data_IF_413933692704
#
_entry.id   IF_413933692704
#
_cell.length_a   1.000
_cell.length_b   1.000
_cell.length_c   1.000
_cell.angle_alpha   90.00
_cell.angle_beta   90.00
_cell.angle_gamma   90.00
#
_symmetry.space_group_name_H-M   'P 1'
#
loop_
_entity.id
_entity.type
_entity.pdbx_description
1 polymer ?
#
# COMPACT_ATOMS: atom_id res chain seq x y z
N UNK A 1 39.70 17.30 1.05
CA UNK A 1 39.32 16.25 1.98
C UNK A 1 39.77 15.01 2.10
N UNK A 2 40.54 14.38 2.61
CA UNK A 2 40.72 13.12 2.47
C UNK A 2 40.18 12.04 1.55
N UNK A 3 40.93 11.32 0.65
CA UNK A 3 40.11 10.36 -0.16
C UNK A 3 39.14 9.21 0.82
N UNK A 4 39.57 8.79 1.10
CA UNK A 4 38.39 7.89 2.22
C UNK A 4 37.34 8.92 3.14
N UNK A 5 37.39 9.94 3.23
CA UNK A 5 35.79 10.64 3.41
C UNK A 5 35.46 11.18 2.23
N UNK A 6 35.73 11.13 1.08
CA UNK A 6 34.88 11.09 -0.21
C UNK A 6 34.28 9.73 -0.45
N UNK A 7 35.27 8.48 -0.45
CA UNK A 7 34.54 7.35 -0.80
C UNK A 7 33.10 7.22 0.35
N UNK A 8 33.82 7.44 1.42
CA UNK A 8 32.67 6.88 2.23
C UNK A 8 31.30 8.05 2.39
N UNK A 9 31.56 9.28 1.64
CA UNK A 9 30.13 10.34 1.28
C UNK A 9 29.68 9.18 -0.29
N UNK A 10 30.16 8.99 -0.96
CA UNK A 10 29.55 7.93 -1.98
C UNK A 10 28.76 7.15 -1.29
N UNK A 11 29.65 6.29 -0.82
CA UNK A 11 28.68 5.23 -0.15
C UNK A 11 27.51 5.45 0.52
N UNK A 12 27.65 6.32 1.71
CA UNK A 12 26.48 7.15 1.97
C UNK A 12 25.46 7.19 1.16
N UNK A 13 25.99 8.16 0.02
CA UNK A 13 24.55 8.82 -0.96
C UNK A 13 24.12 7.39 -1.54
N UNK A 14 24.99 6.30 -2.38
CA UNK A 14 24.40 4.73 -2.91
C UNK A 14 23.45 4.32 -1.54
N UNK A 15 23.74 4.40 -0.44
CA UNK A 15 23.35 3.66 0.34
C UNK A 15 21.47 4.57 0.75
N UNK A 16 21.73 5.66 0.71
CA UNK A 16 20.03 6.85 0.88
C UNK A 16 19.69 6.36 -0.48
N UNK A 17 20.03 6.17 -1.67
CA UNK A 17 19.59 6.26 -2.90
C UNK A 17 18.79 5.10 -2.84
N UNK A 18 19.05 4.09 -2.43
CA UNK A 18 19.05 2.39 -2.76
C UNK A 18 17.63 2.40 -1.53
N UNK A 19 17.49 2.96 -0.32
CA UNK A 19 16.85 2.80 0.49
C UNK A 19 15.43 3.80 0.77
N UNK A 20 15.52 5.08 -0.57
CA UNK A 20 14.64 5.82 -0.67
C UNK A 20 13.95 4.70 -1.99
N UNK A 21 14.54 4.52 -2.84
CA UNK A 21 14.07 3.61 -4.23
C UNK A 21 13.51 2.75 -3.45
N UNK A 22 13.46 1.58 -2.47
CA UNK A 22 13.10 0.76 -2.11
C UNK A 22 11.33 0.75 -1.37
N UNK A 23 11.72 2.25 -0.36
CA UNK A 23 10.82 2.36 -0.12
C UNK A 23 9.46 3.48 -0.87
N UNK A 24 10.00 3.49 -1.69
CA UNK A 24 9.18 4.14 -3.34
C UNK A 24 8.17 3.33 -3.74
N UNK A 25 8.97 1.59 -3.87
CA UNK A 25 8.84 0.46 -4.95
C UNK A 25 7.79 0.09 -3.74
N UNK A 26 7.91 0.03 -2.36
CA UNK A 26 6.75 -0.73 -1.36
C UNK A 26 5.75 0.34 -1.22
N UNK A 27 5.77 1.73 -1.09
CA UNK A 27 4.91 2.34 -1.27
C UNK A 27 3.85 2.45 -2.38
N UNK A 28 4.63 2.35 -3.62
CA UNK A 28 3.65 2.01 -4.93
C UNK A 28 2.78 0.80 -4.84
N UNK A 29 3.45 -0.54 -4.23
CA UNK A 29 2.86 -1.84 -4.61
C UNK A 29 1.52 -1.67 -2.66
N UNK A 30 1.82 -0.95 -1.94
CA UNK A 30 0.99 -0.61 -1.31
C UNK A 30 -0.26 0.17 -1.58
N UNK A 31 0.24 0.98 -2.48
CA UNK A 31 -1.01 2.03 -2.71
C UNK A 31 -1.85 1.59 -3.98
N UNK A 32 -1.27 0.12 -5.10
CA UNK A 32 -1.88 -0.09 -6.03
C UNK A 32 -2.76 -1.61 -5.03
N UNK A 33 -2.25 -2.35 -4.73
CA UNK A 33 -3.39 -3.08 -3.41
C UNK A 33 -4.37 -2.65 -2.78
N UNK A 34 -4.37 -1.40 -2.61
CA UNK A 34 -4.89 -0.46 -1.34
C UNK A 34 -6.39 -0.26 -2.74
N UNK A 35 -5.93 0.59 -3.62
CA UNK A 35 -6.83 0.84 -4.97
C UNK A 35 -7.19 -0.48 -5.49
N UNK A 36 -6.73 -1.39 -5.79
CA UNK A 36 -7.00 -2.92 -5.78
C UNK A 36 -8.78 -3.05 -4.95
N UNK A 37 -8.19 -3.33 -3.13
CA UNK A 37 -9.25 -3.70 -2.55
C UNK A 37 -10.55 -2.75 -2.65
N UNK A 38 -10.67 -1.35 -2.98
CA UNK A 38 -11.14 -0.02 -2.53
C UNK A 38 -12.26 -0.35 -3.88
N UNK A 39 -11.44 -0.84 -5.18
CA UNK A 39 -12.07 -0.91 -6.26
C UNK A 39 -12.92 -1.92 -6.37
N UNK A 40 -12.01 -3.36 -5.92
CA UNK A 40 -13.06 -4.73 -5.87
C UNK A 40 -14.46 -4.49 -5.05
N UNK A 41 -14.29 -3.25 -3.87
CA UNK A 41 -15.67 -3.48 -2.97
C UNK A 41 -16.63 -2.59 -3.85
N UNK A 42 -16.55 -1.52 -4.82
CA UNK A 42 -17.23 -0.69 -5.21
C UNK A 42 -18.01 -1.43 -6.32
N UNK A 43 -17.02 -2.11 -7.55
CA UNK A 43 -17.53 -2.99 -8.52
C UNK A 43 -18.08 -4.10 -8.25
N UNK A 44 -18.33 -4.40 -7.02
CA UNK A 44 -19.42 -5.88 -6.36
C UNK A 44 -20.65 -5.32 -5.72
N UNK A 45 -20.65 -3.42 -5.63
CA UNK A 45 -21.72 -2.72 -5.26
C UNK A 45 -21.87 -3.48 -3.43
N UNK A 46 -20.65 -3.44 -2.73
CA UNK A 46 -21.06 -4.06 -1.14
C UNK A 46 -21.33 -2.54 -0.29
N UNK A 47 -22.29 -2.60 0.05
CA UNK A 47 -22.38 -1.03 0.96
C UNK A 47 -22.55 -1.50 2.35
N UNK A 48 -22.20 -2.38 2.52
CA UNK A 48 -22.41 -2.79 4.16
C UNK A 48 -20.45 -3.11 4.51
N UNK A 49 -20.67 -2.76 5.79
CA UNK A 49 -19.35 -2.45 6.85
C UNK A 49 -18.67 -4.35 6.55
N UNK A 50 -19.37 -4.43 7.26
CA UNK A 50 -19.45 -6.29 8.01
C UNK A 50 -19.16 -7.26 6.44
N UNK A 51 -19.92 -6.60 5.41
CA UNK A 51 -19.77 -7.72 4.40
C UNK A 51 -18.78 -7.25 3.74
N UNK A 52 -18.08 -5.96 3.22
CA UNK A 52 -16.70 -5.09 2.66
C UNK A 52 -15.73 -5.88 3.67
N UNK A 53 -15.34 -6.39 4.63
CA UNK A 53 -15.08 -7.03 6.31
C UNK A 53 -14.95 -8.61 5.32
N UNK A 54 -15.33 -8.86 5.35
CA UNK A 54 -15.92 -10.39 5.00
C UNK A 54 -15.38 -11.03 3.15
N UNK A 55 -15.68 -10.23 3.25
CA UNK A 55 -15.32 -10.04 1.48
C UNK A 55 -14.11 -10.14 1.16
N UNK A 56 -12.84 -9.05 1.80
CA UNK A 56 -11.86 -8.75 1.59
C UNK A 56 -11.22 -9.51 2.37
N UNK A 57 -11.27 -10.45 3.88
CA UNK A 57 -10.80 -11.50 4.09
C UNK A 57 -11.24 -12.73 3.55
N UNK A 58 -11.37 -12.75 2.31
CA UNK A 58 -12.03 -13.93 1.09
C UNK A 58 -10.81 -13.88 -0.04
N UNK A 59 -10.74 -12.41 -0.34
CA UNK A 59 -9.89 -12.39 -1.90
C UNK A 59 -8.97 -11.55 -1.48
N UNK A 60 -8.17 -11.48 -0.10
CA UNK A 60 -7.07 -11.09 0.00
C UNK A 60 -5.83 -12.27 -0.03
N UNK A 61 -5.19 -12.35 -1.20
CA UNK A 61 -3.64 -12.81 -1.27
C UNK A 61 -3.00 -13.39 0.54
N UNK A 62 -2.88 -14.47 0.88
CA UNK A 62 -2.25 -15.03 1.97
C UNK A 62 -1.27 -14.87 2.16
N UNK A 63 -0.05 -15.05 0.77
CA UNK A 63 0.86 -15.28 0.16
C UNK A 63 1.76 -14.11 0.56
N UNK A 64 0.94 -12.61 0.35
CA UNK A 64 1.15 -11.58 -0.01
C UNK A 64 1.21 -11.10 1.64
N UNK A 65 2.79 -10.53 1.90
CA UNK A 65 2.83 -9.65 3.21
C UNK A 65 2.06 -8.32 2.86
N UNK A 66 2.56 -7.72 1.95
CA UNK A 66 1.49 -6.45 1.99
C UNK A 66 0.19 -6.53 2.18
N UNK A 67 -0.51 -7.62 1.43
CA UNK A 67 -2.01 -7.65 1.59
C UNK A 67 -2.56 -7.78 3.03
N UNK A 68 -1.79 -8.93 3.78
CA UNK A 68 -2.39 -9.10 5.69
C UNK A 68 -1.67 -8.09 6.01
N UNK A 69 -1.03 -7.02 6.19
CA UNK A 69 -0.94 -6.11 6.44
C UNK A 69 -1.63 -5.16 6.58
N UNK A 70 -2.09 -4.66 4.76
CA UNK A 70 -3.39 -4.13 4.60
C UNK A 70 -4.60 -4.43 5.05
N UNK A 71 -5.18 -5.84 5.46
CA UNK A 71 -6.25 -6.84 5.70
C UNK A 71 -6.28 -6.41 7.24
N UNK A 72 -5.12 -6.07 8.31
CA UNK A 72 -4.48 -6.27 9.15
C UNK A 72 -4.72 -4.51 9.78
N UNK A 73 -4.31 -3.51 9.29
CA UNK A 73 -4.17 -2.15 9.83
C UNK A 73 -4.75 -1.38 8.75
N UNK A 74 -5.11 -1.81 7.82
CA UNK A 74 -5.76 -0.69 7.26
C UNK A 74 -7.55 -0.93 6.13
N UNK A 75 -8.00 -2.15 6.80
CA UNK A 75 -9.04 -2.71 6.10
C UNK A 75 -10.43 -1.21 6.65
N UNK A 76 -10.11 -0.41 7.93
CA UNK A 76 -11.38 0.32 8.23
C UNK A 76 -10.99 1.66 6.96
N UNK A 77 -9.80 1.26 6.78
CA UNK A 77 -9.37 3.03 5.81
C UNK A 77 -9.62 2.44 4.61
N UNK A 78 -9.44 0.93 3.94
CA UNK A 78 -10.09 0.32 2.36
C UNK A 78 -11.75 0.47 2.85
N UNK A 79 -12.13 -0.18 4.03
CA UNK A 79 -13.93 -0.04 3.98
C UNK A 79 -14.60 1.51 3.52
N UNK A 80 -13.87 2.76 4.17
CA UNK A 80 -14.55 3.75 4.49
C UNK A 80 -14.24 4.63 3.40
N UNK A 81 -12.99 4.24 2.44
CA UNK A 81 -12.84 4.35 1.05
C UNK A 81 -13.79 4.20 0.35
N UNK A 82 -14.30 2.69 0.00
CA UNK A 82 -15.18 2.04 -0.79
C UNK A 82 -16.19 2.54 -0.69
N UNK A 83 -17.15 2.84 1.01
CA UNK A 83 -18.22 3.10 1.21
C UNK A 83 -18.75 4.42 1.28
N UNK A 84 -17.88 4.98 1.44
CA UNK A 84 -18.24 6.89 1.48
C UNK A 84 -17.28 7.98 0.95
N UNK A 85 -16.11 7.52 0.32
CA UNK A 85 -15.43 8.22 -0.64
C UNK A 85 -15.60 8.38 -1.96
N UNK A 86 -16.80 9.23 -2.09
CA UNK A 86 -17.36 9.03 -3.96
C UNK A 86 -15.59 9.98 -4.61
N UNK A 87 -15.50 9.13 -5.30
CA UNK A 87 -14.43 9.34 -6.78
C UNK A 87 -14.48 10.72 -7.17
N UNK A 88 -14.54 11.73 -7.14
CA UNK A 88 -14.68 12.82 -8.14
C UNK A 88 -14.06 12.43 -9.54
N UNK A 89 -14.68 12.35 -10.11
CA UNK A 89 -14.05 11.97 -11.96
C UNK A 89 -13.31 13.38 -11.79
N UNK A 90 -12.25 13.80 -12.20
CA UNK A 90 -11.60 14.43 -12.62
C UNK A 90 -10.82 13.80 -14.02
#
# INVERSE_FOLDING_TARGET
MKPSTILFMLELEQCVEHAYFDLCQYTNIVSDKFDYFVNYLRQNCIMNKLEAVNTLRRIYDKHSGIACELIVYAVDNIVHNALHEKLMHT
#
